data_IF_670602512820
#
_entry.id   IF_670602512820
#
_cell.length_a   1.000
_cell.length_b   1.000
_cell.length_c   1.000
_cell.angle_alpha   90.00
_cell.angle_beta   90.00
_cell.angle_gamma   90.00
#
_symmetry.space_group_name_H-M   'P 1'
#
loop_
_entity.id
_entity.type
_entity.pdbx_description
1 polymer ?
#
# COMPACT_ATOMS: atom_id res chain seq x y z
N UNK A 1 -3.04 4.85 21.00
CA UNK A 1 -2.62 5.13 19.31
C UNK A 1 -3.62 6.98 19.48
N UNK A 2 -3.03 7.74 18.90
CA UNK A 2 -3.60 9.17 19.26
C UNK A 2 -4.47 9.17 17.56
N UNK A 3 -5.02 9.92 17.81
CA UNK A 3 -5.89 9.46 16.42
C UNK A 3 -5.21 10.48 15.29
N UNK A 4 -4.09 10.89 15.38
CA UNK A 4 -3.62 11.53 14.65
C UNK A 4 -2.41 11.12 13.94
N UNK A 5 -1.98 9.61 14.14
CA UNK A 5 -1.89 9.03 13.36
C UNK A 5 -1.75 8.12 11.88
N UNK A 6 -3.10 8.70 11.36
CA UNK A 6 -3.58 8.21 9.69
C UNK A 6 -3.29 8.97 8.52
N UNK A 7 -1.88 9.17 8.52
CA UNK A 7 -1.56 9.78 7.28
C UNK A 7 -0.39 9.03 6.44
N UNK A 8 -0.65 7.70 6.51
CA UNK A 8 0.05 7.02 5.17
C UNK A 8 0.11 7.31 3.93
N UNK A 9 -1.50 7.75 3.23
CA UNK A 9 -1.69 8.79 2.39
C UNK A 9 -0.43 9.86 2.50
N UNK A 10 -1.11 10.96 3.45
CA UNK A 10 0.00 12.55 3.11
C UNK A 10 1.41 11.87 2.74
N UNK A 11 1.79 11.16 3.77
CA UNK A 11 3.38 10.43 3.62
C UNK A 11 3.54 10.71 2.20
N UNK A 12 3.28 9.33 1.30
CA UNK A 12 3.01 8.92 -0.29
C UNK A 12 2.99 10.42 -0.81
N UNK A 13 1.68 11.16 -0.77
CA UNK A 13 1.69 12.51 -1.20
C UNK A 13 2.63 13.65 -0.77
N UNK A 14 3.55 13.32 0.07
CA UNK A 14 4.24 14.08 0.50
C UNK A 14 5.38 13.94 -0.46
N UNK A 15 6.07 12.49 0.02
CA UNK A 15 7.64 12.22 -0.88
C UNK A 15 7.10 12.45 -2.55
N UNK A 16 5.40 12.16 -3.29
CA UNK A 16 5.96 12.58 -4.69
C UNK A 16 5.43 13.97 -4.47
N UNK A 17 5.76 15.03 -3.78
CA UNK A 17 5.40 16.22 -4.13
C UNK A 17 4.07 16.94 -4.53
N UNK A 18 2.99 16.28 -4.45
CA UNK A 18 1.57 16.53 -4.74
C UNK A 18 0.58 17.10 -3.84
N UNK A 19 0.72 17.58 -2.06
CA UNK A 19 0.72 17.85 -1.55
C UNK A 19 0.61 19.18 -1.55
N UNK A 20 -0.46 20.06 -1.39
CA UNK A 20 -0.71 21.78 -1.50
C UNK A 20 0.68 22.67 -0.27
N UNK A 21 0.80 23.73 -0.68
CA UNK A 21 1.42 24.22 0.04
C UNK A 21 1.32 24.43 1.58
N UNK A 22 0.04 24.62 2.13
CA UNK A 22 -0.49 24.45 3.28
C UNK A 22 -0.49 23.10 4.17
N UNK A 23 -1.31 22.31 3.46
CA UNK A 23 -0.76 20.58 4.29
C UNK A 23 0.34 20.13 4.32
N UNK A 24 1.60 20.47 3.26
CA UNK A 24 3.08 19.91 3.40
C UNK A 24 3.77 20.85 4.52
N UNK A 25 3.34 21.97 5.03
CA UNK A 25 3.52 22.54 6.13
C UNK A 25 3.20 22.17 7.29
N UNK A 26 1.73 21.93 7.19
CA UNK A 26 1.19 20.92 8.15
C UNK A 26 1.75 19.51 8.69
N UNK A 27 1.99 18.81 7.85
CA UNK A 27 2.61 17.63 7.64
C UNK A 27 3.84 17.55 8.06
N UNK A 28 4.41 18.14 7.78
CA UNK A 28 5.94 18.46 7.88
C UNK A 28 5.89 18.90 9.42
N UNK A 29 5.33 19.81 9.88
CA UNK A 29 5.16 20.08 11.63
C UNK A 29 4.57 18.40 12.50
N UNK A 30 4.04 17.98 12.07
CA UNK A 30 3.01 16.91 12.52
C UNK A 30 4.86 15.55 12.33
N UNK A 31 5.40 15.35 11.10
CA UNK A 31 6.65 14.62 10.95
C UNK A 31 7.70 15.17 11.76
N UNK A 32 7.57 16.43 12.42
CA UNK A 32 8.55 16.99 13.29
C UNK A 32 8.10 16.35 14.70
N UNK A 33 6.77 16.27 15.44
CA UNK A 33 6.61 16.46 16.55
C UNK A 33 6.13 14.74 16.74
N UNK A 34 6.57 13.79 15.67
CA UNK A 34 5.76 12.34 15.75
C UNK A 34 6.39 11.23 15.17
N UNK A 35 7.10 11.00 16.64
CA UNK A 35 8.40 10.16 16.47
C UNK A 35 8.00 8.97 15.11
N UNK A 36 6.70 8.36 15.79
CA UNK A 36 6.33 7.16 14.58
C UNK A 36 6.14 7.13 13.27
N UNK A 37 5.45 8.99 12.91
CA UNK A 37 5.46 9.12 11.57
C UNK A 37 6.68 9.27 10.92
N UNK A 38 7.64 9.81 11.52
CA UNK A 38 9.45 9.91 11.52
C UNK A 38 9.57 8.99 10.73
N UNK A 39 9.94 7.79 12.13
CA UNK A 39 10.25 6.80 11.54
C UNK A 39 9.58 5.65 10.33
N UNK A 40 8.83 6.16 10.23
CA UNK A 40 8.30 5.62 8.77
C UNK A 40 8.57 6.22 7.74
N UNK A 41 8.82 8.00 7.87
CA UNK A 41 9.49 8.47 6.91
C UNK A 41 10.82 8.29 6.45
N UNK A 42 11.57 7.81 7.73
CA UNK A 42 13.15 7.68 7.57
C UNK A 42 13.14 5.83 7.09
N UNK A 43 12.34 5.31 6.96
CA UNK A 43 11.92 3.58 7.06
C UNK A 43 12.22 3.73 5.53
N UNK A 44 11.14 4.30 4.92
CA UNK A 44 10.58 4.65 3.50
C UNK A 44 12.20 4.84 2.64
N UNK A 45 12.64 6.11 3.15
CA UNK A 45 13.63 6.53 2.17
C UNK A 45 15.05 6.01 2.69
N UNK A 46 15.38 5.12 3.93
CA UNK A 46 16.29 4.33 3.72
C UNK A 46 16.33 3.15 2.46
N UNK A 47 15.84 2.69 1.89
CA UNK A 47 15.44 2.20 1.12
C UNK A 47 15.81 2.55 -0.79
N UNK A 48 16.26 3.79 -0.38
CA UNK A 48 16.98 4.88 -1.27
C UNK A 48 18.52 5.21 -1.51
N UNK A 49 18.83 5.44 -0.23
CA UNK A 49 19.98 5.20 0.05
C UNK A 49 20.66 4.73 1.42
N UNK A 50 21.64 4.32 1.31
CA UNK A 50 22.69 3.24 2.55
C UNK A 50 23.04 3.93 3.37
N UNK A 51 22.01 4.14 4.02
CA UNK A 51 21.89 4.55 5.40
C UNK A 51 21.65 3.43 6.85
N UNK A 52 22.84 3.36 7.57
CA UNK A 52 22.55 2.15 8.73
C UNK A 52 21.29 2.71 9.80
N UNK A 53 20.59 1.32 9.95
CA UNK A 53 19.11 1.79 10.88
C UNK A 53 19.50 1.60 12.40
N UNK A 54 20.60 1.16 12.34
CA UNK A 54 21.18 1.07 13.76
C UNK A 54 21.63 2.57 14.57
N UNK A 55 22.03 2.94 13.38
CA UNK A 55 22.49 4.85 13.80
C UNK A 55 21.34 5.87 13.68
N UNK A 56 19.91 5.42 13.28
CA UNK A 56 18.88 6.50 13.46
C UNK A 56 18.42 5.74 14.70
N UNK A 57 18.24 4.39 15.08
CA UNK A 57 17.22 3.90 16.17
C UNK A 57 18.61 4.06 17.40
N UNK A 58 19.89 4.36 17.91
CA UNK A 58 20.60 4.09 18.50
C UNK A 58 20.64 6.30 18.14
N UNK A 59 19.71 6.68 17.87
CA UNK A 59 19.60 8.44 17.77
C UNK A 59 18.96 8.77 18.81
N UNK A 60 19.10 8.78 20.20
CA UNK A 60 18.00 9.19 20.88
C UNK A 60 18.59 10.56 20.78
N UNK A 61 17.44 11.62 20.24
CA UNK A 61 16.99 13.11 20.44
C UNK A 61 17.02 13.51 21.73
N UNK A 62 18.32 13.98 22.17
CA UNK A 62 18.16 13.99 23.67
C UNK A 62 18.56 15.59 23.69
N UNK A 63 17.88 16.21 22.92
CA UNK A 63 17.59 17.71 22.54
C UNK A 63 17.11 17.76 21.25
N UNK A 64 16.31 19.19 21.46
CA UNK A 64 15.61 19.86 20.37
C UNK A 64 17.06 20.37 18.99
N UNK A 65 17.87 20.35 19.55
CA UNK A 65 19.22 20.65 19.06
C UNK A 65 19.45 19.80 18.01
N UNK A 66 19.90 18.42 18.44
CA UNK A 66 20.31 16.89 18.19
C UNK A 66 18.92 17.07 16.49
N UNK A 67 17.77 17.16 17.24
CA UNK A 67 16.41 17.25 16.17
C UNK A 67 17.10 18.18 14.44
N UNK A 68 17.01 19.49 15.14
CA UNK A 68 17.44 20.41 14.10
C UNK A 68 18.25 19.93 13.44
N UNK A 69 19.37 19.43 13.98
CA UNK A 69 21.17 19.02 13.33
C UNK A 69 20.19 17.86 12.50
N UNK A 70 19.97 16.82 12.90
CA UNK A 70 19.66 16.51 11.74
C UNK A 70 18.02 16.35 10.63
N UNK A 71 17.25 17.08 11.23
CA UNK A 71 16.42 17.52 9.96
C UNK A 71 17.33 18.46 8.49
N UNK A 72 18.51 19.19 9.60
CA UNK A 72 19.37 19.98 8.69
C UNK A 72 20.16 18.83 7.74
N UNK A 73 20.80 17.79 8.36
CA UNK A 73 21.64 16.95 7.45
C UNK A 73 20.42 15.69 6.41
N UNK A 74 19.53 15.52 6.93
CA UNK A 74 18.74 14.93 5.95
C UNK A 74 17.84 16.02 5.08
N UNK A 75 17.46 17.42 5.32
CA UNK A 75 17.72 17.90 3.79
C UNK A 75 18.98 18.64 3.39
N UNK A 76 20.26 18.51 3.34
CA UNK A 76 21.00 18.82 2.74
C UNK A 76 21.66 17.71 2.05
N UNK A 77 21.27 16.37 2.49
CA UNK A 77 21.69 15.65 1.93
C UNK A 77 20.74 14.69 0.35
N UNK A 78 19.27 15.04 0.89
CA UNK A 78 18.09 15.34 0.04
C UNK A 78 18.09 15.98 -0.95
N UNK A 79 18.35 17.67 -0.78
CA UNK A 79 18.32 18.82 -2.16
C UNK A 79 19.56 18.87 -2.55
N UNK A 80 20.48 18.67 -2.25
CA UNK A 80 21.70 18.78 -2.87
C UNK A 80 22.75 17.82 -3.90
N UNK A 81 22.03 16.44 -3.86
CA UNK A 81 22.72 15.47 -4.43
C UNK A 81 22.12 15.20 -5.49
N UNK A 82 20.12 15.34 -5.32
CA UNK A 82 19.75 15.08 -6.37
C UNK A 82 18.56 16.63 -6.73
N UNK A 83 19.62 17.59 -7.17
CA UNK A 83 18.46 18.48 -7.76
C UNK A 83 18.07 18.48 -8.65
N UNK A 84 16.47 18.19 -8.26
CA UNK A 84 15.62 18.31 -9.00
C UNK A 84 15.30 19.49 -9.79
N UNK A 85 16.42 19.26 -11.38
CA UNK A 85 15.85 20.30 -12.21
C UNK A 85 14.25 20.55 -12.51
N UNK A 86 13.72 21.60 -12.58
CA UNK A 86 12.70 22.12 -12.65
C UNK A 86 12.40 22.65 -14.35
N UNK A 87 13.14 21.16 -15.13
CA UNK A 87 13.20 21.31 -16.66
C UNK A 87 11.93 20.26 -17.20
N UNK A 88 10.88 19.88 -17.19
CA UNK A 88 10.21 18.87 -17.40
C UNK A 88 8.97 19.37 -17.30
N UNK A 89 8.52 20.29 -17.71
CA UNK A 89 7.29 20.64 -17.28
C UNK A 89 6.49 21.19 -18.46
N UNK A 90 6.41 20.01 -19.17
CA UNK A 90 5.36 19.89 -20.64
C UNK A 90 4.62 18.86 -20.79
N UNK A 91 4.95 17.73 -20.11
CA UNK A 91 4.09 16.65 -20.41
C UNK A 91 3.70 15.74 -19.60
N UNK A 92 2.98 16.24 -18.40
CA UNK A 92 2.14 15.50 -17.54
C UNK A 92 1.02 14.59 -18.04
N UNK A 93 1.13 13.74 -18.98
CA UNK A 93 -0.37 13.20 -19.30
C UNK A 93 0.31 11.75 -18.94
N UNK A 94 1.51 11.25 -18.64
CA UNK A 94 2.02 9.73 -18.36
C UNK A 94 1.73 9.74 -16.99
N UNK A 95 0.94 9.52 -16.31
CA UNK A 95 0.83 8.96 -15.19
C UNK A 95 1.78 7.87 -14.50
N UNK A 96 3.00 8.07 -14.17
CA UNK A 96 3.43 7.31 -13.24
C UNK A 96 3.19 5.89 -12.79
N UNK A 97 3.81 4.73 -13.84
CA UNK A 97 4.24 3.35 -13.06
C UNK A 97 5.10 3.33 -12.09
N UNK A 98 4.81 3.48 -10.77
CA UNK A 98 5.74 3.07 -10.09
C UNK A 98 6.38 1.41 -11.13
N UNK A 99 8.15 1.01 -10.49
CA UNK A 99 7.98 -0.09 -10.95
C UNK A 99 7.64 -0.77 -9.88
N UNK A 100 7.74 -2.73 -10.21
CA UNK A 100 6.75 -3.06 -9.32
C UNK A 100 7.73 -3.65 -7.72
N UNK A 101 7.82 -2.65 -7.00
CA UNK A 101 8.54 -2.44 -5.69
C UNK A 101 8.15 -3.70 -5.15
N UNK A 102 8.25 -4.52 -5.05
CA UNK A 102 8.37 -5.82 -3.69
C UNK A 102 8.79 -5.03 -2.81
N UNK A 103 8.37 -4.09 -2.18
CA UNK A 103 8.72 -3.94 -0.83
C UNK A 103 8.96 -4.94 0.58
N UNK A 104 9.82 -5.98 0.26
CA UNK A 104 10.66 -6.96 1.36
C UNK A 104 10.90 -5.82 2.72
N UNK A 105 9.99 -5.65 2.97
CA UNK A 105 9.99 -4.92 4.58
C UNK A 105 10.34 -5.87 5.44
N UNK A 106 11.79 -6.30 5.67
CA UNK A 106 12.29 -6.62 6.73
C UNK A 106 12.12 -5.90 8.04
N UNK A 107 10.97 -5.95 8.47
CA UNK A 107 10.01 -5.38 9.34
C UNK A 107 10.89 -6.20 10.79
N UNK A 108 11.28 -4.62 11.54
CA UNK A 108 12.13 -5.00 12.70
C UNK A 108 10.69 -5.93 13.92
N UNK A 109 11.45 -6.97 14.14
CA UNK A 109 11.46 -8.34 15.22
C UNK A 109 10.23 -7.40 16.26
N UNK A 110 10.82 -5.70 16.82
CA UNK A 110 9.84 -5.66 17.75
C UNK A 110 8.45 -4.62 17.73
N UNK A 111 7.61 -4.65 16.61
CA UNK A 111 6.59 -4.17 16.14
C UNK A 111 5.73 -5.82 15.51
N UNK A 112 5.51 -6.54 15.82
CA UNK A 112 4.39 -7.87 15.93
C UNK A 112 3.19 -7.32 15.41
N UNK A 113 3.02 -6.52 14.67
CA UNK A 113 1.98 -6.83 13.49
C UNK A 113 2.53 -8.09 12.46
N UNK A 114 2.72 -9.06 13.24
CA UNK A 114 3.22 -10.16 12.05
C UNK A 114 1.95 -10.04 10.58
N UNK A 115 2.23 -9.77 9.53
CA UNK A 115 1.69 -10.05 8.07
C UNK A 115 2.14 -11.05 8.05
N UNK A 116 1.11 -11.54 8.24
CA UNK A 116 1.06 -13.53 8.25
C UNK A 116 0.55 -13.68 6.83
N UNK A 117 1.00 -14.06 6.00
CA UNK A 117 0.29 -14.51 4.58
C UNK A 117 -0.68 -15.97 5.39
N UNK A 118 -1.96 -15.60 5.08
CA UNK A 118 -2.89 -17.02 5.89
C UNK A 118 -2.87 -17.57 5.19
N UNK A 119 -2.88 -17.45 3.52
CA UNK A 119 -2.09 -18.78 2.19
C UNK A 119 -1.08 -18.38 2.03
N UNK A 120 -0.28 -19.84 2.51
CA UNK A 120 0.74 -19.29 1.68
C UNK A 120 1.13 -19.84 -0.08
N UNK A 121 -0.01 -19.91 -0.76
CA UNK A 121 0.03 -20.47 -2.28
C UNK A 121 -1.61 -19.28 -2.43
N UNK A 122 -1.48 -19.06 -4.04
CA UNK A 122 -2.88 -18.66 -3.79
C UNK A 122 -3.72 -19.46 -4.45
N UNK A 123 -4.83 -18.81 -3.53
CA UNK A 123 -6.30 -19.99 -4.06
C UNK A 123 -6.87 -19.61 -5.49
N UNK A 124 -6.23 -20.42 -6.84
CA UNK A 124 -6.50 -20.15 -7.38
C UNK A 124 -8.11 -20.65 -8.40
N UNK A 125 -8.86 -20.16 -8.96
CA UNK A 125 -10.06 -20.72 -9.56
C UNK A 125 -10.27 -20.32 -11.24
N UNK A 126 -10.58 -21.04 -11.84
CA UNK A 126 -10.78 -21.20 -13.56
C UNK A 126 -12.33 -21.54 -13.31
N UNK A 127 -12.76 -19.98 -14.27
CA UNK A 127 -13.62 -19.87 -14.53
C UNK A 127 -14.45 -19.40 -15.96
N UNK A 128 -15.00 -20.13 -16.69
CA UNK A 128 -15.23 -19.56 -17.93
C UNK A 128 -13.63 -19.16 -18.77
N UNK A 129 -13.44 -18.16 -19.46
CA UNK A 129 -12.74 -17.55 -20.04
C UNK A 129 -11.23 -16.80 -19.19
N UNK A 130 -11.44 -16.91 -18.14
CA UNK A 130 -11.05 -16.31 -16.68
C UNK A 130 -10.45 -17.12 -15.50
N UNK A 131 -8.85 -16.97 -15.28
CA UNK A 131 -8.22 -17.63 -13.88
C UNK A 131 -8.08 -16.57 -13.11
N UNK A 132 -8.49 -16.69 -11.89
CA UNK A 132 -8.46 -15.33 -10.57
C UNK A 132 -7.78 -16.36 -9.76
N UNK A 133 -6.91 -15.53 -9.07
CA UNK A 133 -5.70 -16.27 -8.60
C UNK A 133 -5.95 -14.99 -6.96
N UNK A 134 -6.29 -15.68 -5.73
CA UNK A 134 -6.54 -14.59 -4.63
C UNK A 134 -5.32 -14.69 -3.82
N UNK A 135 -4.86 -13.37 -3.27
CA UNK A 135 -4.32 -14.23 -2.22
C UNK A 135 -4.57 -13.17 -0.85
N UNK A 136 -4.55 -13.78 0.19
CA UNK A 136 -4.86 -13.16 1.04
C UNK A 136 -3.66 -13.07 2.43
N UNK A 137 -3.75 -11.43 2.76
CA UNK A 137 -2.47 -11.27 3.58
C UNK A 137 -3.77 -10.59 5.25
N UNK A 138 -2.65 -11.34 6.15
CA UNK A 138 -3.74 -11.07 7.43
C UNK A 138 -2.85 -9.85 7.69
N UNK A 139 -3.69 -8.69 8.35
CA UNK A 139 -3.28 -7.01 8.74
C UNK A 139 -3.08 -7.19 10.41
N UNK A 140 -4.29 -7.71 10.94
CA UNK A 140 -4.12 -7.70 12.86
C UNK A 140 -5.25 -9.00 12.36
N UNK A 141 -5.67 -9.95 14.15
CA UNK A 141 -6.15 -10.73 14.67
C UNK A 141 -8.04 -10.61 13.97
N UNK A 142 -8.48 -9.20 13.01
CA UNK A 142 -10.02 -8.89 12.96
C UNK A 142 -9.76 -8.53 10.94
N UNK A 143 -8.83 -7.91 11.08
CA UNK A 143 -8.22 -7.31 9.39
C UNK A 143 -7.95 -7.98 8.66
N UNK A 144 -7.83 -8.04 7.17
CA UNK A 144 -6.88 -8.86 6.11
C UNK A 144 -6.97 -7.38 5.05
N UNK A 145 -6.12 -8.00 3.97
CA UNK A 145 -6.03 -7.45 2.64
C UNK A 145 -6.48 -8.62 1.51
N UNK A 146 -6.96 -8.11 0.23
CA UNK A 146 -7.47 -9.24 -0.69
C UNK A 146 -6.31 -8.81 -2.04
N UNK A 147 -5.96 -9.28 -2.37
CA UNK A 147 -4.94 -9.40 -4.11
C UNK A 147 -5.37 -9.93 -4.66
N UNK A 148 -5.93 -10.05 -5.44
CA UNK A 148 -6.89 -10.66 -6.88
C UNK A 148 -6.13 -10.04 -8.41
N UNK A 149 -5.05 -11.66 -8.65
CA UNK A 149 -4.79 -11.76 -10.00
C UNK A 149 -5.73 -12.37 -11.16
N UNK A 150 -6.14 -11.42 -12.24
CA UNK A 150 -7.28 -11.84 -12.88
C UNK A 150 -6.77 -12.16 -14.17
N UNK A 151 -6.02 -13.48 -14.83
CA UNK A 151 -6.23 -13.64 -16.24
C UNK A 151 -6.97 -14.10 -16.92
N UNK A 152 -7.16 -13.63 -18.59
CA UNK A 152 -8.03 -13.85 -19.22
C UNK A 152 -7.39 -14.40 -20.32
N UNK A 153 -8.08 -15.43 -21.28
CA UNK A 153 -7.35 -16.31 -22.63
C UNK A 153 -7.08 -15.36 -23.54
N UNK A 154 -8.25 -14.51 -23.70
CA UNK A 154 -8.18 -13.74 -25.15
C UNK A 154 -7.11 -12.30 -24.20
N UNK A 155 -6.11 -11.93 -25.00
CA UNK A 155 -5.65 -10.74 -24.82
C UNK A 155 -5.84 -9.15 -24.40
N UNK A 156 -7.38 -8.82 -24.52
CA UNK A 156 -7.74 -7.80 -24.16
C UNK A 156 -8.28 -7.54 -22.80
N UNK A 157 -8.23 -7.27 -22.51
CA UNK A 157 -8.80 -6.22 -20.97
C UNK A 157 -9.17 -5.15 -20.60
N UNK A 158 -10.48 -5.18 -21.80
CA UNK A 158 -11.46 -3.36 -22.32
C UNK A 158 -12.09 -3.54 -21.15
N UNK A 159 -12.55 -2.31 -19.79
CA UNK A 159 -13.98 -2.08 -19.32
C UNK A 159 -14.52 -3.24 -18.43
N UNK A 160 -13.10 -4.00 -17.57
CA UNK A 160 -13.61 -5.18 -16.41
C UNK A 160 -13.28 -4.48 -15.30
N UNK A 161 -14.42 -4.20 -14.56
CA UNK A 161 -14.53 -4.42 -12.83
C UNK A 161 -14.49 -5.30 -12.13
N UNK A 162 -13.79 -5.60 -10.84
CA UNK A 162 -13.96 -6.34 -9.97
C UNK A 162 -15.12 -5.57 -8.85
N UNK A 163 -16.14 -6.68 -8.29
CA UNK A 163 -16.56 -6.21 -7.46
C UNK A 163 -16.71 -7.29 -6.17
N UNK A 164 -16.73 -6.99 -5.12
CA UNK A 164 -16.61 -7.71 -3.99
C UNK A 164 -17.78 -7.53 -2.75
N UNK A 165 -18.80 -8.43 -2.74
CA UNK A 165 -19.56 -8.00 -1.97
C UNK A 165 -19.38 -9.21 -0.44
N UNK A 166 -19.48 -8.74 0.66
CA UNK A 166 -19.59 -9.44 1.57
C UNK A 166 -20.78 -9.82 2.11
N UNK A 167 -21.20 -11.09 2.81
CA UNK A 167 -22.34 -11.32 3.26
C UNK A 167 -23.81 -10.81 3.86
N UNK A 168 -23.26 -9.52 4.35
CA UNK A 168 -24.21 -8.82 4.70
C UNK A 168 -24.61 -7.76 3.33
N UNK A 169 -24.21 -7.53 2.45
CA UNK A 169 -24.65 -6.39 1.78
C UNK A 169 -23.52 -5.54 0.81
N UNK A 170 -22.23 -5.02 2.05
CA UNK A 170 -21.50 -4.02 1.66
C UNK A 170 -20.55 -4.50 0.27
N UNK A 171 -20.67 -3.96 -0.34
CA UNK A 171 -20.42 -3.69 -2.17
C UNK A 171 -19.05 -2.72 -2.06
N UNK A 172 -17.87 -3.73 -2.73
CA UNK A 172 -16.88 -2.39 -3.35
C UNK A 172 -16.38 -3.01 -4.60
N UNK A 173 -16.87 -2.23 -5.84
CA UNK A 173 -16.46 -1.88 -6.78
C UNK A 173 -15.07 -1.42 -7.27
N UNK A 174 -14.03 -1.92 -8.16
CA UNK A 174 -12.92 -1.09 -8.14
C UNK A 174 -12.47 -1.81 -10.22
N UNK A 175 -12.08 -1.00 -10.48
CA UNK A 175 -11.76 -1.51 -11.98
C UNK A 175 -10.32 -2.31 -12.12
N UNK A 176 -10.16 -2.94 -12.88
CA UNK A 176 -8.98 -4.05 -12.94
C UNK A 176 -8.07 -3.24 -13.57
N UNK A 177 -6.90 -3.51 -13.18
CA UNK A 177 -5.51 -2.79 -13.38
C UNK A 177 -4.29 -3.59 -13.90
N UNK A 178 -4.11 -3.68 -14.90
CA UNK A 178 -3.06 -4.75 -15.20
C UNK A 178 -3.56 -6.02 -15.29
N UNK A 179 -4.34 -6.51 -15.04
CA UNK A 179 -4.71 -7.96 -14.37
C UNK A 179 -5.06 -7.99 -13.23
N UNK A 180 -4.50 -6.49 -12.58
CA UNK A 180 -4.26 -6.75 -10.93
C UNK A 180 -5.45 -6.25 -10.25
N UNK A 181 -5.63 -6.38 -9.22
CA UNK A 181 -6.68 -5.48 -8.40
C UNK A 181 -6.69 -5.61 -6.35
N UNK A 182 -6.69 -4.93 -5.75
CA UNK A 182 -6.46 -4.90 -4.07
C UNK A 182 -7.65 -4.40 -3.17
N UNK A 183 -7.85 -4.91 -2.47
CA UNK A 183 -8.96 -4.55 -1.51
C UNK A 183 -8.49 -4.50 -0.13
N UNK A 184 -8.34 -3.75 0.59
CA UNK A 184 -7.88 -3.24 1.53
C UNK A 184 -8.91 -3.05 3.10
N UNK A 185 -8.12 -3.69 4.11
CA UNK A 185 -8.98 -3.44 5.78
C UNK A 185 -10.28 -4.46 6.04
N UNK A 186 -10.54 -5.47 4.99
CA UNK A 186 -11.76 -6.41 4.86
C UNK A 186 -11.56 -7.08 6.67
N UNK A 187 -13.16 -7.17 6.55
CA UNK A 187 -12.89 -8.38 7.82
C UNK A 187 -12.69 -9.63 7.26
N UNK A 188 -12.56 -10.38 8.20
CA UNK A 188 -13.18 -12.16 8.20
C UNK A 188 -14.52 -12.41 7.69
N UNK A 189 -15.13 -12.80 6.48
CA UNK A 189 -16.01 -13.03 6.31
C UNK A 189 -16.32 -14.08 5.18
N UNK A 190 -17.63 -14.52 4.80
CA UNK A 190 -18.27 -14.73 3.49
C UNK A 190 -17.95 -13.39 2.45
N UNK A 191 -17.16 -13.81 1.38
CA UNK A 191 -17.24 -13.30 0.36
C UNK A 191 -17.68 -13.41 -1.30
N UNK A 192 -18.57 -12.86 -2.16
CA UNK A 192 -18.60 -12.94 -3.15
C UNK A 192 -18.18 -12.06 -3.91
N UNK A 193 -16.70 -12.70 -5.26
CA UNK A 193 -16.33 -11.88 -5.70
C UNK A 193 -17.47 -11.68 -7.61
N UNK A 194 -17.44 -10.85 -8.12
CA UNK A 194 -18.09 -10.79 -9.72
C UNK A 194 -16.96 -9.96 -10.27
N UNK A 195 -16.65 -10.83 -11.75
CA UNK A 195 -16.00 -10.26 -12.51
C UNK A 195 -17.03 -9.54 -13.52
N UNK A 196 -17.08 -8.33 -14.04
CA UNK A 196 -18.25 -7.77 -14.76
C UNK A 196 -16.93 -6.70 -15.81
N UNK A 197 -17.68 -7.29 -17.20
CA UNK A 197 -17.06 -6.73 -18.44
C UNK A 197 -17.78 -6.23 -19.10
N UNK A 198 -17.66 -4.77 -19.53
CA UNK A 198 -18.98 -3.94 -20.28
C UNK A 198 -20.06 -4.10 -19.58
N UNK A 199 -20.19 -3.51 -18.29
CA UNK A 199 -21.01 -3.46 -16.95
C UNK A 199 -21.80 -5.15 -17.05
N UNK A 200 -21.74 -6.34 -17.59
CA UNK A 200 -22.40 -7.36 -17.31
C UNK A 200 -21.69 -8.28 -16.47
N UNK A 201 -22.01 -8.97 -15.54
CA UNK A 201 -21.65 -10.19 -14.64
C UNK A 201 -21.04 -11.15 -15.55
N UNK A 202 -19.51 -11.01 -15.91
CA UNK A 202 -19.05 -12.20 -17.00
C UNK A 202 -18.60 -13.57 -15.94
N UNK A 203 -18.32 -13.57 -14.66
CA UNK A 203 -18.03 -14.52 -14.08
C UNK A 203 -18.16 -14.19 -12.48
N UNK A 204 -18.41 -15.33 -11.23
CA UNK A 204 -17.99 -14.85 -10.11
C UNK A 204 -17.74 -15.96 -9.36
N UNK A 205 -17.18 -16.13 -8.20
CA UNK A 205 -17.09 -16.87 -7.13
C UNK A 205 -17.30 -16.37 -5.51
N UNK A 206 -17.07 -17.42 -4.95
CA UNK A 206 -17.82 -17.50 -3.76
C UNK A 206 -16.67 -17.95 -2.50
N UNK A 207 -16.06 -17.47 -1.70
CA UNK A 207 -15.21 -17.83 -0.91
C UNK A 207 -15.21 -17.35 0.62
N UNK A 208 -15.25 -18.13 1.33
CA UNK A 208 -14.40 -17.83 3.13
C UNK A 208 -13.46 -17.21 3.23
N UNK A 209 -13.31 -16.20 3.93
CA UNK A 209 -12.33 -16.22 5.05
C UNK A 209 -12.16 -16.24 6.20
N UNK A 210 -11.37 -17.23 6.67
CA UNK A 210 -11.58 -17.42 8.31
C UNK A 210 -10.29 -17.00 8.74
N UNK A 211 -10.06 -16.80 9.73
CA UNK A 211 -8.47 -16.62 10.94
C UNK A 211 -7.92 -18.16 10.60
N UNK A 212 -7.83 -19.21 9.72
CA UNK A 212 -7.35 -20.33 9.82
C UNK A 212 -6.88 -20.60 8.50
N UNK A 213 -7.46 -19.63 7.07
CA UNK A 213 -7.25 -20.05 6.02
C UNK A 213 -8.38 -19.36 4.81
N UNK A 214 -8.28 -19.35 3.63
CA UNK A 214 -9.10 -19.17 3.11
C UNK A 214 -9.97 -20.44 2.67
N UNK A 215 -11.40 -20.15 2.72
CA UNK A 215 -11.90 -21.41 1.84
C UNK A 215 -12.67 -21.16 0.98
N UNK A 216 -12.53 -22.00 -0.15
CA UNK A 216 -12.95 -22.42 -1.53
C UNK A 216 -14.52 -22.88 -0.99
N UNK A 217 -15.34 -22.67 -2.24
CA UNK A 217 -16.58 -23.37 -2.00
C UNK A 217 -16.54 -23.70 -3.45
#
# INVERSE_FOLDING_TARGET
MNETCQYMHLLLDYMLDDLDPKTKKTFEKHLADCDECLHLFAMIHKNETETNIEEIKSFEFKSKSDWQAFKKRIHENLFTKHPWTDQDDKTRTNKYILPDYQLNLKIDDNLHTRIENINPYPYTRKVKDYQINLYVVRINETKINIEINVTKNTQDFKNIYVKLIKSDWDEKLRPLKDGKISFFDLDYASYRLIIEENSQPACGIFFEITKDGLIGQ
#
